data_IF_548337244398
#
_entry.id   IF_548337244398
#
_cell.length_a   1.000
_cell.length_b   1.000
_cell.length_c   1.000
_cell.angle_alpha   90.00
_cell.angle_beta   90.00
_cell.angle_gamma   90.00
#
_symmetry.space_group_name_H-M   'P 1'
#
loop_
_entity.id
_entity.type
_entity.pdbx_description
1 polymer ?
#
# COMPACT_ATOMS: atom_id res chain seq x y z
N UNK A 1 -24.91 -6.83 4.48
CA UNK A 1 -24.89 -5.59 5.65
C UNK A 1 -23.42 -4.29 5.17
N UNK A 2 -22.57 -4.28 4.43
CA UNK A 2 -21.61 -3.08 4.71
C UNK A 2 -22.40 -2.80 3.27
N UNK A 3 -22.87 -3.15 2.76
CA UNK A 3 -23.23 -2.71 1.19
C UNK A 3 -24.61 -2.35 1.46
N UNK A 4 -25.18 -2.81 2.20
CA UNK A 4 -27.00 -2.15 3.03
C UNK A 4 -26.22 -0.58 3.15
N UNK A 5 -25.35 -0.86 4.22
CA UNK A 5 -24.89 0.46 4.74
C UNK A 5 -24.08 0.94 4.35
N UNK A 6 -23.79 1.24 2.79
CA UNK A 6 -23.06 2.32 2.23
C UNK A 6 -23.57 2.27 0.72
N UNK A 7 -25.00 3.16 0.85
CA UNK A 7 -25.38 3.45 -0.41
C UNK A 7 -25.32 3.98 -1.49
N UNK A 8 -23.84 4.78 -1.31
CA UNK A 8 -23.08 5.41 -2.20
C UNK A 8 -22.18 4.17 -3.06
N UNK A 9 -22.20 2.88 -2.94
CA UNK A 9 -20.86 2.31 -3.17
C UNK A 9 -21.58 0.92 -3.64
N UNK A 10 -21.67 1.17 -5.27
CA UNK A 10 -21.93 -0.37 -5.23
C UNK A 10 -20.61 -1.62 -5.18
N UNK A 11 -21.29 -2.89 -5.29
CA UNK A 11 -20.37 -3.65 -5.44
C UNK A 11 -19.09 -4.29 -6.48
N UNK A 12 -19.50 -4.09 -7.52
CA UNK A 12 -19.15 -3.57 -9.04
C UNK A 12 -18.06 -2.57 -9.53
N UNK A 13 -18.80 -1.50 -9.08
CA UNK A 13 -17.96 -0.20 -8.83
C UNK A 13 -16.18 -0.53 -8.20
N UNK A 14 -16.82 -0.87 -6.82
CA UNK A 14 -15.14 -1.18 -6.14
C UNK A 14 -14.61 -2.27 -6.50
N UNK A 15 -14.83 -3.00 -7.00
CA UNK A 15 -14.53 -4.16 -7.90
C UNK A 15 -13.61 -4.04 -9.37
N UNK A 16 -13.92 -3.28 -9.52
CA UNK A 16 -13.98 -2.46 -10.98
C UNK A 16 -12.35 -1.51 -11.01
N UNK A 17 -12.52 -0.58 -9.63
CA UNK A 17 -11.67 0.43 -9.16
C UNK A 17 -10.22 -0.41 -8.83
N UNK A 18 -10.55 -1.56 -8.03
CA UNK A 18 -9.85 -2.04 -7.26
C UNK A 18 -8.93 -2.99 -8.02
N UNK A 19 -9.46 -3.62 -9.44
CA UNK A 19 -8.37 -4.21 -10.49
C UNK A 19 -8.07 -3.49 -11.29
N UNK A 20 -8.92 -2.30 -11.74
CA UNK A 20 -8.14 -1.39 -12.17
C UNK A 20 -6.61 -0.93 -12.04
N UNK A 21 -6.99 -0.35 -10.15
CA UNK A 21 -6.03 0.18 -9.52
C UNK A 21 -4.72 -1.12 -9.46
N UNK A 22 -5.06 -2.53 -9.25
CA UNK A 22 -4.37 -3.81 -9.12
C UNK A 22 -3.22 -4.00 -10.04
N UNK A 23 -4.11 -3.43 -11.48
CA UNK A 23 -3.45 -3.92 -12.67
C UNK A 23 -2.36 -2.57 -12.61
N UNK A 24 -2.45 -1.36 -12.58
CA UNK A 24 -1.47 0.02 -12.72
C UNK A 24 -0.64 -0.49 -11.68
N UNK A 25 -0.81 -1.02 -10.62
CA UNK A 25 0.36 -1.52 -9.10
C UNK A 25 0.96 -2.48 -9.92
N UNK A 26 0.71 -3.59 -10.76
CA UNK A 26 1.49 -4.55 -11.13
C UNK A 26 2.34 -4.26 -12.18
N UNK A 27 1.81 -3.07 -13.22
CA UNK A 27 2.78 -2.48 -13.86
C UNK A 27 3.96 -1.86 -13.62
N UNK A 28 3.47 -0.83 -12.61
CA UNK A 28 4.15 0.15 -12.24
C UNK A 28 5.18 -1.09 -11.05
N UNK A 29 5.40 -1.90 -10.83
CA UNK A 29 6.09 -2.65 -9.84
C UNK A 29 7.29 -3.16 -11.19
N UNK A 30 6.96 -3.62 -12.02
CA UNK A 30 7.80 -4.14 -13.40
C UNK A 30 8.17 -2.85 -14.26
N UNK A 31 7.69 -1.55 -14.21
CA UNK A 31 8.71 -0.83 -14.65
C UNK A 31 9.67 -0.33 -13.15
N UNK A 32 9.33 -0.10 -11.70
CA UNK A 32 10.19 -0.20 -11.10
C UNK A 32 11.45 -1.24 -10.97
N UNK A 33 11.19 -2.36 -11.08
CA UNK A 33 11.93 -3.41 -11.12
C UNK A 33 13.19 -2.78 -12.57
N UNK A 34 12.38 -2.38 -13.90
CA UNK A 34 13.15 -2.84 -15.02
C UNK A 34 14.42 -1.35 -14.93
N UNK A 35 13.55 -0.08 -14.01
CA UNK A 35 14.15 0.87 -14.02
C UNK A 35 15.40 0.67 -12.54
N UNK A 36 15.14 -0.07 -11.85
CA UNK A 36 16.18 -0.48 -10.75
C UNK A 36 17.47 -1.30 -11.70
N UNK A 37 16.73 -2.02 -12.15
CA UNK A 37 18.05 -2.42 -13.10
C UNK A 37 18.57 -2.24 -13.73
N UNK A 38 18.12 -0.96 -14.62
CA UNK A 38 19.37 0.24 -15.49
C UNK A 38 19.93 1.17 -15.39
N UNK A 39 19.70 1.23 -13.59
CA UNK A 39 19.62 2.74 -12.84
C UNK A 39 20.00 2.13 -11.55
N UNK A 40 20.75 1.30 -11.03
CA UNK A 40 21.27 0.80 -10.11
C UNK A 40 22.15 1.42 -9.08
N UNK A 41 22.30 2.51 -9.27
CA UNK A 41 22.96 3.72 -8.19
C UNK A 41 21.75 4.20 -7.27
N UNK A 42 20.70 4.78 -8.35
CA UNK A 42 19.51 5.08 -7.67
C UNK A 42 18.67 3.83 -7.00
N UNK A 43 18.48 3.09 -7.64
CA UNK A 43 17.85 2.15 -6.53
C UNK A 43 18.37 1.84 -5.20
N UNK A 44 20.33 1.37 -5.41
CA UNK A 44 20.93 1.94 -3.96
C UNK A 44 20.34 3.31 -2.97
N UNK A 45 20.33 4.07 -4.11
CA UNK A 45 19.89 5.47 -3.09
C UNK A 45 18.68 5.48 -2.36
N UNK A 46 18.02 4.74 -3.02
CA UNK A 46 16.37 4.32 -2.53
C UNK A 46 16.25 3.84 -1.73
N UNK A 47 17.23 2.76 -1.23
CA UNK A 47 17.23 1.75 -0.21
C UNK A 47 17.99 2.10 0.95
N UNK A 48 19.01 2.91 0.62
CA UNK A 48 19.95 3.62 1.26
C UNK A 48 18.59 4.46 2.58
N UNK A 49 17.96 5.22 1.84
CA UNK A 49 17.39 6.47 1.73
C UNK A 49 16.25 5.62 2.79
N UNK A 50 15.70 4.25 2.60
CA UNK A 50 14.27 3.55 3.17
C UNK A 50 15.50 2.83 5.09
N UNK A 51 16.23 2.81 4.45
CA UNK A 51 17.28 2.12 5.88
C UNK A 51 17.63 3.25 6.44
N UNK A 52 17.42 4.65 6.14
CA UNK A 52 17.69 5.46 7.21
C UNK A 52 16.41 5.84 7.89
N UNK A 53 15.20 5.38 7.19
CA UNK A 53 13.77 5.83 7.92
C UNK A 53 13.49 4.81 8.90
N UNK A 54 13.82 3.89 8.60
CA UNK A 54 13.80 2.54 9.44
C UNK A 54 14.89 3.07 10.89
N UNK A 55 16.12 3.14 10.50
CA UNK A 55 16.64 3.68 11.61
C UNK A 55 16.65 5.18 12.36
N UNK A 56 15.79 6.14 12.02
CA UNK A 56 15.31 7.01 12.40
C UNK A 56 14.24 6.66 13.52
N UNK A 57 13.04 5.47 12.91
CA UNK A 57 12.19 5.01 13.41
C UNK A 57 12.53 3.94 14.77
N UNK A 58 13.90 3.73 15.17
CA UNK A 58 14.24 2.96 15.90
C UNK A 58 13.82 1.96 16.32
N UNK A 59 13.64 1.57 14.85
CA UNK A 59 13.58 -0.52 14.76
C UNK A 59 15.11 -0.98 14.82
N UNK A 60 15.57 -1.15 15.82
CA UNK A 60 17.16 -1.50 16.10
C UNK A 60 16.74 -2.69 16.71
N UNK A 61 17.50 -4.00 16.46
CA UNK A 61 17.58 -5.40 17.28
C UNK A 61 16.95 -5.49 19.04
N UNK A 62 17.38 -4.43 19.40
CA UNK A 62 16.70 -4.22 20.81
C UNK A 62 15.40 -4.02 20.73
N UNK A 63 14.57 -3.76 20.49
CA UNK A 63 13.44 -3.69 20.33
C UNK A 63 12.38 -4.87 20.74
N UNK A 64 11.71 -4.57 21.23
CA UNK A 64 10.94 -5.67 21.37
C UNK A 64 9.56 -6.35 20.35
N UNK A 65 9.87 -7.05 20.26
CA UNK A 65 9.18 -7.53 18.71
C UNK A 65 7.17 -7.12 18.59
N UNK A 66 6.71 -6.84 20.27
CA UNK A 66 5.40 -6.32 20.09
C UNK A 66 5.56 -4.71 19.61
N UNK A 67 7.07 -3.98 20.29
CA UNK A 67 6.83 -3.09 19.75
C UNK A 67 7.11 -2.75 18.02
N UNK A 68 7.93 -3.50 17.77
CA UNK A 68 7.76 -3.45 16.02
C UNK A 68 6.67 -4.03 15.29
N UNK A 69 6.09 -4.75 15.82
CA UNK A 69 4.57 -4.98 15.03
C UNK A 69 3.72 -3.73 15.35
N UNK A 70 3.90 -3.58 16.31
CA UNK A 70 2.77 -1.68 16.31
C UNK A 70 3.33 -0.64 15.60
N UNK A 71 4.24 -0.48 15.42
CA UNK A 71 4.86 0.46 14.64
C UNK A 71 4.87 0.21 13.14
N UNK A 72 5.10 -0.96 12.53
CA UNK A 72 4.76 -0.94 11.30
C UNK A 72 3.51 -1.64 11.03
N UNK A 73 2.44 -1.85 11.64
CA UNK A 73 0.69 -1.74 11.71
C UNK A 73 0.38 -0.02 11.47
N UNK A 74 0.89 1.02 12.55
CA UNK A 74 0.60 2.02 12.48
C UNK A 74 1.16 2.84 11.50
N UNK A 75 2.84 2.35 11.44
CA UNK A 75 3.02 3.09 10.08
C UNK A 75 2.11 2.69 8.48
N UNK A 76 1.67 1.56 8.45
CA UNK A 76 0.93 0.63 7.38
C UNK A 76 -0.44 0.92 7.34
N UNK A 77 -1.10 1.58 8.46
CA UNK A 77 -2.67 2.16 8.79
C UNK A 77 -2.32 3.57 8.25
N UNK A 78 -1.36 4.02 8.63
CA UNK A 78 -0.94 5.83 8.10
C UNK A 78 -0.99 5.86 6.52
N UNK A 79 0.43 5.52 6.04
CA UNK A 79 0.56 5.03 4.47
C UNK A 79 -0.92 4.88 3.96
N UNK A 80 -1.60 3.87 4.44
CA UNK A 80 -2.72 3.37 3.48
C UNK A 80 -4.29 4.81 3.84
N UNK A 81 -4.31 5.30 4.96
CA UNK A 81 -4.94 6.05 5.25
C UNK A 81 -4.94 7.30 4.63
N UNK A 82 -3.37 7.48 4.38
CA UNK A 82 -2.94 9.07 3.70
C UNK A 82 -3.25 9.05 1.94
N UNK A 83 -2.55 7.39 1.83
CA UNK A 83 -3.17 7.56 0.38
C UNK A 83 -4.67 7.37 -0.10
N UNK A 84 -6.06 7.10 0.79
CA UNK A 84 -6.90 7.31 1.09
C UNK A 84 -7.36 9.18 1.11
N UNK A 85 -6.55 9.60 2.09
CA UNK A 85 -7.13 10.87 2.12
C UNK A 85 -6.98 11.75 0.95
N UNK A 86 -5.49 11.70 0.51
CA UNK A 86 -4.99 12.34 -0.86
C UNK A 86 -6.18 11.75 -1.87
N UNK A 87 -7.36 11.29 -1.69
CA UNK A 87 -8.38 11.67 -2.53
C UNK A 87 -9.37 12.64 -2.31
N UNK A 88 -8.93 13.28 -1.11
CA UNK A 88 -10.04 14.52 -0.94
C UNK A 88 -9.41 15.75 -1.56
N UNK A 89 -8.52 15.75 -2.60
CA UNK A 89 -8.12 16.90 -3.17
C UNK A 89 -8.75 16.64 -4.43
N UNK A 90 -9.50 17.48 -5.07
CA UNK A 90 -9.70 16.94 -6.17
C UNK A 90 -9.23 17.76 -7.34
N UNK A 91 -9.83 17.02 -8.39
CA UNK A 91 -8.57 16.97 -10.18
C UNK A 91 -7.37 16.49 -10.08
N UNK A 92 -6.42 16.03 -8.74
CA UNK A 92 -5.30 15.37 -8.11
C UNK A 92 -5.39 14.35 -7.87
N UNK A 93 -5.12 13.21 -8.92
CA UNK A 93 -5.45 12.07 -7.97
C UNK A 93 -4.13 11.21 -7.14
N UNK A 94 -3.58 12.22 -6.28
CA UNK A 94 -2.82 12.21 -5.00
C UNK A 94 -2.59 10.66 -4.81
N UNK A 95 -3.42 10.37 -4.36
CA UNK A 95 -3.38 8.61 -4.01
C UNK A 95 -2.67 7.87 -4.74
N UNK A 96 -3.11 7.73 -6.41
CA UNK A 96 -2.22 6.83 -7.13
C UNK A 96 -0.73 7.55 -7.12
N UNK A 97 -0.27 8.50 -6.97
CA UNK A 97 0.87 8.93 -6.81
C UNK A 97 1.85 7.58 -5.13
N UNK A 98 0.54 7.82 -4.36
CA UNK A 98 1.19 7.32 -3.28
C UNK A 98 1.14 5.86 -3.43
N UNK A 99 0.07 5.04 -4.07
CA UNK A 99 0.04 4.09 -4.74
C UNK A 99 1.62 3.40 -5.62
N UNK A 100 1.90 4.41 -6.58
CA UNK A 100 2.94 4.34 -7.23
C UNK A 100 4.00 4.46 -7.03
N UNK A 101 4.46 5.14 -5.96
CA UNK A 101 5.80 5.34 -4.94
C UNK A 101 5.72 3.76 -4.39
N UNK A 102 4.79 3.48 -3.32
CA UNK A 102 5.04 1.99 -3.37
C UNK A 102 5.28 0.65 -4.16
N UNK A 103 4.76 0.79 -5.49
CA UNK A 103 4.79 0.04 -6.33
C UNK A 103 6.29 -0.02 -6.89
N UNK A 104 6.92 0.99 -7.47
CA UNK A 104 8.26 1.38 -8.08
C UNK A 104 9.21 0.91 -7.06
N UNK A 105 9.10 0.89 -5.56
CA UNK A 105 9.85 0.70 -4.29
C UNK A 105 10.12 -0.37 -4.09
N UNK A 106 8.91 -1.51 -4.22
CA UNK A 106 8.77 -2.58 -4.28
C UNK A 106 9.94 -3.07 -5.58
N UNK A 107 9.60 -2.68 -6.76
CA UNK A 107 9.88 -3.32 -8.24
C UNK A 107 11.85 -2.95 -7.99
N UNK A 108 12.09 -1.79 -7.89
CA UNK A 108 13.26 -1.49 -7.02
C UNK A 108 14.15 -2.60 -6.14
N UNK A 109 13.26 -2.64 -5.05
CA UNK A 109 14.04 -3.56 -4.18
C UNK A 109 14.23 -5.10 -4.92
N UNK A 110 13.37 -5.34 -5.59
CA UNK A 110 13.05 -6.73 -6.71
C UNK A 110 14.55 -6.71 -7.15
N UNK A 111 15.07 -5.55 -7.81
CA UNK A 111 16.45 -5.26 -9.03
C UNK A 111 16.97 -5.65 -8.21
N UNK A 112 17.90 -4.80 -6.70
CA UNK A 112 18.70 -5.12 -5.74
C UNK A 112 19.10 -6.06 -5.37
N UNK A 113 18.06 -7.30 -4.92
CA UNK A 113 18.28 -8.46 -4.58
C UNK A 113 18.83 -9.89 -5.58
N UNK A 114 18.32 -9.07 -6.89
CA UNK A 114 18.74 -9.71 -8.06
C UNK A 114 20.11 -9.38 -8.25
N UNK A 115 20.21 -8.13 -8.26
CA UNK A 115 21.95 -7.75 -8.64
C UNK A 115 22.86 -8.17 -7.54
N UNK A 116 22.49 -8.01 -6.52
CA UNK A 116 23.22 -8.92 -5.05
C UNK A 116 23.43 -10.38 -5.38
N UNK A 117 22.86 -11.21 -5.88
CA UNK A 117 22.85 -12.26 -6.36
C UNK A 117 22.37 -13.11 -5.20
N UNK A 118 21.49 -12.20 -4.74
CA UNK A 118 20.87 -13.04 -3.31
C UNK A 118 19.57 -14.25 -4.22
N UNK A 119 19.52 -13.72 -5.13
CA UNK A 119 18.22 -14.23 -5.62
C UNK A 119 16.37 -13.95 -5.43
N UNK A 120 15.42 -13.60 -6.05
CA UNK A 120 14.58 -12.90 -6.29
C UNK A 120 13.96 -14.13 -5.40
N UNK A 121 13.99 -15.11 -5.12
CA UNK A 121 13.35 -16.40 -4.47
C UNK A 121 13.22 -15.92 -2.90
N UNK A 122 14.16 -15.09 -2.74
CA UNK A 122 14.27 -15.05 -1.24
C UNK A 122 13.71 -13.68 -0.73
N UNK A 123 13.90 -12.98 -1.76
CA UNK A 123 13.10 -11.48 -1.83
C UNK A 123 11.59 -12.13 -1.84
N UNK A 124 11.08 -13.15 -2.87
CA UNK A 124 9.60 -13.14 -3.07
C UNK A 124 9.44 -13.66 -1.55
N UNK A 125 10.01 -14.68 -1.02
CA UNK A 125 9.96 -15.43 0.62
C UNK A 125 9.37 -14.51 1.69
N UNK A 126 10.49 -13.55 1.47
CA UNK A 126 10.50 -12.22 2.71
C UNK A 126 9.39 -11.81 2.62
N UNK A 127 8.82 -10.77 0.89
CA UNK A 127 7.89 -9.92 0.76
C UNK A 127 6.48 -10.75 0.97
N UNK A 128 6.17 -11.80 0.25
CA UNK A 128 5.13 -12.39 -0.37
C UNK A 128 3.99 -12.49 1.38
N UNK A 129 4.45 -13.05 2.14
CA UNK A 129 3.78 -13.42 3.46
C UNK A 129 3.04 -12.40 3.55
N UNK A 130 3.26 -11.54 4.42
CA UNK A 130 2.57 -10.30 4.74
C UNK A 130 2.48 -9.12 3.11
N UNK A 131 3.06 -9.08 2.60
CA UNK A 131 2.62 -8.35 1.46
C UNK A 131 1.32 -8.45 0.57
N UNK A 132 1.21 -9.63 0.49
CA UNK A 132 -0.18 -9.98 -0.10
C UNK A 132 -1.56 -9.32 0.88
N UNK A 133 -1.39 -9.12 2.32
CA UNK A 133 -2.19 -8.38 2.87
C UNK A 133 -2.08 -7.06 2.84
N UNK A 134 -1.23 -6.48 2.79
CA UNK A 134 -0.65 -5.35 3.02
C UNK A 134 -1.36 -4.16 1.40
N UNK A 135 -0.38 -4.96 0.62
CA UNK A 135 -0.69 -4.82 -0.62
C UNK A 135 -2.49 -4.70 -1.01
N UNK A 136 -3.23 -5.70 -0.67
CA UNK A 136 -4.32 -5.70 -0.48
C UNK A 136 -4.91 -4.41 -0.37
N UNK A 137 -4.53 -4.63 1.12
CA UNK A 137 -5.32 -3.12 1.77
C UNK A 137 -4.99 -1.42 0.99
N UNK A 138 -3.90 -1.38 0.82
CA UNK A 138 -2.91 -0.39 0.34
C UNK A 138 -3.98 0.39 -1.51
N UNK A 139 -4.00 -1.28 -2.14
CA UNK A 139 -4.71 -0.99 -3.23
C UNK A 139 -5.70 -0.63 -3.05
N UNK A 140 -7.03 -1.42 -1.81
CA UNK A 140 -8.49 -1.10 -1.89
C UNK A 140 -8.33 0.58 -1.28
N UNK A 141 -7.36 1.20 -0.39
CA UNK A 141 -7.28 2.30 0.55
C UNK A 141 -7.17 3.55 -0.79
N UNK A 142 -6.25 3.04 -1.63
CA UNK A 142 -5.72 4.23 -2.95
C UNK A 142 -7.18 4.33 -3.78
N UNK A 143 -7.96 2.92 -3.92
CA UNK A 143 -9.25 2.97 -5.10
C UNK A 143 -10.31 3.55 -3.95
N UNK A 144 -10.32 3.45 -2.59
CA UNK A 144 -11.43 4.55 -1.71
C UNK A 144 -11.15 5.82 -2.43
N UNK A 145 -9.47 6.17 -2.11
CA UNK A 145 -9.35 7.57 -2.38
C UNK A 145 -9.35 8.25 -3.79
N UNK A 146 -9.19 7.45 -4.69
CA UNK A 146 -9.75 7.72 -6.42
C UNK A 146 -11.29 7.90 -5.90
N UNK A 147 -11.63 7.41 -5.73
CA UNK A 147 -14.05 7.03 -5.39
C UNK A 147 -13.85 8.88 -4.77
N UNK A 148 -13.24 8.80 -3.34
CA UNK A 148 -13.80 10.60 -3.29
C UNK A 148 -12.72 11.68 -4.07
N UNK A 149 -11.89 11.26 -5.02
CA UNK A 149 -11.23 12.52 -5.66
C UNK A 149 -12.50 12.82 -6.83
N UNK A 150 -13.38 11.64 -7.18
CA UNK A 150 -13.84 11.79 -8.39
C UNK A 150 -15.45 12.35 -8.02
N UNK A 151 -15.32 11.89 -6.91
CA UNK A 151 -16.72 12.50 -6.70
C UNK A 151 -16.96 14.14 -6.07
N UNK A 152 -15.73 14.43 -5.46
CA UNK A 152 -15.22 16.01 -5.34
C UNK A 152 -14.82 16.55 -6.21
N UNK A 153 -14.53 16.02 -7.75
CA UNK A 153 -14.51 16.30 -8.83
C UNK A 153 -16.08 16.53 -9.51
N UNK A 154 -16.31 15.77 -9.96
CA UNK A 154 -17.77 16.24 -10.32
C UNK A 154 -18.83 16.99 -9.67
N UNK A 155 -18.54 16.81 -8.37
CA UNK A 155 -19.46 17.70 -7.35
C UNK A 155 -19.19 19.30 -7.77
N UNK A 156 -17.82 19.58 -8.03
CA UNK A 156 -17.18 20.80 -8.28
C UNK A 156 -18.03 21.24 -9.40
N UNK A 157 -17.83 20.61 -10.34
CA UNK A 157 -18.02 20.47 -11.55
C UNK A 157 -19.61 20.25 -12.18
N UNK A 158 -20.66 20.53 -10.81
CA UNK A 158 -22.16 20.48 -10.81
C UNK A 158 -22.72 19.04 -11.89
N UNK A 159 -21.92 18.17 -12.12
CA UNK A 159 -22.51 16.78 -12.60
C UNK A 159 -22.92 15.91 -11.65
N UNK A 160 -22.85 16.38 -10.29
CA UNK A 160 -23.47 14.73 -9.45
C UNK A 160 -24.16 15.59 -8.32
N UNK A 161 -25.30 14.61 -8.12
CA UNK A 161 -25.84 15.42 -6.67
C UNK A 161 -25.93 14.42 -5.46
N UNK A 162 -24.39 13.58 -5.19
CA UNK A 162 -24.40 12.76 -4.51
C UNK A 162 -23.71 13.30 -3.62
N UNK A 163 -24.10 12.89 -2.23
CA UNK A 163 -23.31 14.16 -1.13
C UNK A 163 -21.80 13.57 -0.19
N UNK A 164 -21.29 14.32 -0.75
CA UNK A 164 -19.89 14.19 -0.77
C UNK A 164 -19.43 13.44 0.39
N UNK A 165 -19.54 13.96 1.58
CA UNK A 165 -19.82 13.57 2.81
C UNK A 165 -20.07 12.29 3.31
N UNK A 166 -21.19 12.18 2.52
CA UNK A 166 -21.87 10.25 2.92
C UNK A 166 -20.56 9.65 2.11
N UNK A 167 -20.06 9.55 0.91
CA UNK A 167 -19.29 9.15 -0.23
C UNK A 167 -18.09 8.91 0.92
N UNK A 168 -17.81 10.30 1.79
CA UNK A 168 -16.28 9.63 2.31
C UNK A 168 -16.35 8.60 3.45
N UNK A 169 -17.42 9.16 3.85
CA UNK A 169 -17.19 8.52 5.42
C UNK A 169 -18.31 6.88 5.06
N UNK A 170 -18.95 6.14 3.83
CA UNK A 170 -18.77 5.31 3.22
C UNK A 170 -17.49 4.38 2.56
N UNK A 171 -16.71 5.52 2.64
CA UNK A 171 -15.11 4.94 2.32
C UNK A 171 -14.24 4.52 3.64
N UNK A 172 -14.27 5.50 4.64
CA UNK A 172 -13.62 5.92 5.66
C UNK A 172 -14.77 3.95 6.32
N UNK A 173 -15.45 3.78 6.66
CA UNK A 173 -16.44 2.48 6.92
C UNK A 173 -15.83 1.33 6.10
N UNK A 174 -15.91 1.21 4.99
CA UNK A 174 -14.54 0.26 4.10
C UNK A 174 -14.04 0.42 4.42
N UNK A 175 -13.18 1.53 4.99
CA UNK A 175 -11.53 1.29 5.08
C UNK A 175 -11.30 0.71 6.55
N UNK A 176 -11.98 0.90 7.64
CA UNK A 176 -11.94 0.63 8.70
C UNK A 176 -12.49 -0.99 8.97
N UNK A 177 -12.62 -1.57 7.89
CA UNK A 177 -14.07 -3.06 8.58
C UNK A 177 -13.01 -3.65 7.31
N UNK A 178 -12.17 -3.48 6.18
CA UNK A 178 -11.60 -4.16 4.99
C UNK A 178 -10.19 -4.20 5.41
N UNK A 179 -9.42 -2.74 5.21
CA UNK A 179 -7.91 -2.76 5.09
C UNK A 179 -7.16 -2.73 6.61
N UNK A 180 -8.04 -2.41 7.56
CA UNK A 180 -7.45 -2.53 9.08
C UNK A 180 -7.37 -3.61 9.44
N UNK A 181 -8.17 -4.90 8.95
CA UNK A 181 -8.12 -5.79 9.73
C UNK A 181 -6.93 -6.71 8.58
N UNK A 182 -6.78 -6.20 7.70
CA UNK A 182 -5.40 -6.72 6.39
C UNK A 182 -4.60 -6.59 7.29
N UNK A 183 -4.01 -4.98 7.16
CA UNK A 183 -2.97 -4.60 7.96
C UNK A 183 -2.28 -4.85 9.48
N UNK A 184 -3.18 -5.57 10.12
CA UNK A 184 -2.85 -6.06 10.82
C UNK A 184 -2.57 -7.68 11.05
N UNK A 185 -3.29 -8.68 10.11
CA UNK A 185 -2.92 -9.53 9.98
C UNK A 185 -1.41 -9.55 9.07
N UNK A 186 -1.04 -8.64 8.15
CA UNK A 186 0.08 -8.12 7.23
C UNK A 186 1.60 -8.08 8.49
N UNK A 187 1.17 -6.98 9.67
CA UNK A 187 1.74 -6.67 10.63
C UNK A 187 2.18 -8.08 11.48
N UNK A 188 1.12 -8.85 11.87
CA UNK A 188 1.87 -9.96 12.45
C UNK A 188 2.49 -11.19 11.77
N UNK A 189 2.03 -11.63 11.07
CA UNK A 189 2.99 -12.06 9.71
C UNK A 189 4.33 -11.99 9.72
N UNK A 190 4.44 -10.23 8.93
CA UNK A 190 6.12 -9.83 8.68
C UNK A 190 6.81 -9.49 10.33
N UNK A 191 5.99 -9.64 11.76
CA UNK A 191 7.08 -9.88 13.04
C UNK A 191 7.44 -11.05 13.34
N UNK A 192 6.30 -11.84 12.87
CA UNK A 192 6.88 -13.45 13.27
C UNK A 192 6.86 -14.42 12.60
N UNK A 193 6.76 -14.05 11.47
CA UNK A 193 6.82 -15.43 10.33
C UNK A 193 7.70 -14.92 9.14
N UNK A 194 7.66 -13.78 8.78
CA UNK A 194 8.89 -13.09 7.99
C UNK A 194 10.25 -13.43 8.33
N UNK A 195 10.78 -13.29 9.67
CA UNK A 195 11.90 -13.58 10.20
C UNK A 195 12.22 -14.90 10.56
N UNK A 196 11.38 -15.52 10.75
CA UNK A 196 11.64 -17.26 11.44
C UNK A 196 11.82 -18.05 9.84
N UNK A 197 10.75 -17.41 8.49
CA UNK A 197 10.93 -17.84 7.20
C UNK A 197 12.22 -17.66 6.34
N UNK A 198 12.56 -16.47 6.71
CA UNK A 198 14.26 -15.82 6.37
C UNK A 198 15.67 -16.73 6.98
N UNK A 199 15.33 -16.95 8.23
CA UNK A 199 16.22 -17.38 9.33
C UNK A 199 16.07 -19.36 8.70
N UNK A 200 15.17 -19.50 8.09
CA UNK A 200 14.78 -20.82 7.32
C UNK A 200 16.06 -21.32 6.18
N UNK A 201 16.14 -20.00 5.48
CA UNK A 201 16.57 -20.16 4.00
C UNK A 201 18.02 -19.45 3.72
N UNK A 202 18.03 -18.70 4.73
CA UNK A 202 19.43 -18.02 4.85
C UNK A 202 20.65 -18.96 5.86
#
# INVERSE_FOLDING_TARGET
MIFELCPTLSRDLIKREFLNTAAAFGVLVLLGFAAGMIFPDMAQQILQNFAAQIEQLGLTDDVPQSQMMATLFFNNITASLLSMLYGLIPFLPLSALALGTNALMLGAFAAIYQQQGIGLGVYVLGVLPHGIFELSALILSCALGLLICRTGTERILKKSDTPFFRRVLDCIRVFLTFSVPLLLVAALIETYVTPALLNLVL
#
